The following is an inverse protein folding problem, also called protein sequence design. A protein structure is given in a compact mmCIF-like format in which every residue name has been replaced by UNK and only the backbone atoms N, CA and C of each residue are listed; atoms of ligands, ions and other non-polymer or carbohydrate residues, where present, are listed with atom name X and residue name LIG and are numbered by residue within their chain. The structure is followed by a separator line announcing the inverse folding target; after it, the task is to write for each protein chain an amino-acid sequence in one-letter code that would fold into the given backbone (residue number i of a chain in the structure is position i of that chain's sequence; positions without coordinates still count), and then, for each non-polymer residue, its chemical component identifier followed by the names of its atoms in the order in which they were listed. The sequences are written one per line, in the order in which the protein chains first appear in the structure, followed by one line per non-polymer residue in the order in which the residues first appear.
data_IF_294475142105
#
_entry.id   IF_294475142105
#
_cell.length_a   1.000
_cell.length_b   1.000
_cell.length_c   1.000
_cell.angle_alpha   90.00
_cell.angle_beta   90.00
_cell.angle_gamma   90.00
#
_symmetry.space_group_name_H-M   'P 1'
#
loop_
_entity.id
_entity.type
_entity.pdbx_description
1 polymer ?
#
# COMPACT_ATOMS: atom_id res chain seq x y z
N UNK A 1 14.56 -7.42 7.59
CA UNK A 1 14.99 -8.88 8.11
C UNK A 1 14.08 -9.76 8.13
N UNK A 2 12.82 -9.43 8.81
CA UNK A 2 11.69 -10.24 8.99
C UNK A 2 11.01 -10.66 7.35
N UNK A 3 10.95 -9.80 6.85
CA UNK A 3 10.18 -9.76 5.40
C UNK A 3 10.67 -10.87 4.31
N UNK A 4 11.95 -10.70 4.31
CA UNK A 4 12.83 -11.66 3.30
C UNK A 4 13.04 -12.90 4.42
N UNK A 5 12.96 -13.31 5.50
CA UNK A 5 12.69 -14.84 5.60
C UNK A 5 11.33 -15.36 5.73
N UNK A 6 10.67 -14.55 5.80
CA UNK A 6 8.96 -14.58 5.82
C UNK A 6 8.61 -15.40 3.71
N UNK A 7 9.48 -14.73 3.24
CA UNK A 7 9.16 -14.96 1.92
C UNK A 7 10.30 -16.20 1.61
N UNK A 8 11.36 -15.93 2.31
CA UNK A 8 12.30 -17.48 1.71
C UNK A 8 11.43 -19.00 2.48
N UNK A 9 10.95 -18.40 3.93
CA UNK A 9 10.09 -19.95 4.72
C UNK A 9 9.01 -20.10 3.44
N UNK A 10 7.98 -19.42 2.73
CA UNK A 10 6.88 -19.46 2.19
C UNK A 10 7.41 -20.22 0.97
N UNK A 11 8.85 -19.83 0.22
CA UNK A 11 8.97 -20.63 -0.74
C UNK A 11 9.40 -22.07 -0.55
N UNK A 12 10.51 -22.18 0.33
CA UNK A 12 10.63 -23.25 1.22
C UNK A 12 9.32 -24.05 1.03
N UNK A 13 8.74 -24.02 1.65
CA UNK A 13 7.79 -24.67 1.87
C UNK A 13 6.37 -24.89 0.46
N UNK A 14 7.05 -24.13 -0.46
CA UNK A 14 6.26 -24.57 -1.83
C UNK A 14 4.57 -23.46 -1.86
N UNK A 15 4.84 -22.87 -1.09
CA UNK A 15 3.70 -21.78 -0.66
C UNK A 15 3.39 -20.67 -1.82
N UNK A 16 4.66 -20.11 -2.27
CA UNK A 16 4.71 -19.48 -3.04
C UNK A 16 5.29 -19.93 -4.23
N UNK A 17 5.48 -18.32 -5.35
CA UNK A 17 6.45 -19.09 -6.30
C UNK A 17 7.51 -17.90 -6.00
N UNK A 18 9.13 -18.60 -5.72
CA UNK A 18 9.83 -17.59 -5.29
C UNK A 18 10.37 -16.49 -5.67
N UNK A 19 10.09 -16.35 -7.54
CA UNK A 19 10.89 -15.38 -8.04
C UNK A 19 9.65 -14.47 -8.34
N UNK A 20 8.09 -14.66 -8.05
CA UNK A 20 7.22 -14.08 -8.75
C UNK A 20 6.46 -13.49 -7.41
N UNK A 21 6.71 -12.65 -6.15
CA UNK A 21 5.79 -12.51 -5.44
C UNK A 21 5.51 -11.59 -5.47
N UNK A 22 4.11 -11.20 -5.43
CA UNK A 22 2.69 -9.85 -5.41
C UNK A 22 2.82 -9.84 -3.39
N UNK A 23 3.11 -8.48 -2.92
CA UNK A 23 2.84 -8.38 -1.27
C UNK A 23 1.37 -7.02 -1.68
N UNK A 24 0.93 -7.54 -0.56
CA UNK A 24 -0.58 -7.27 -0.71
C UNK A 24 -0.69 -6.59 0.67
N UNK A 25 -0.90 -5.57 1.28
CA UNK A 25 -1.17 -5.08 2.65
C UNK A 25 -2.06 -3.75 2.95
N UNK A 26 -2.64 -3.92 3.84
CA UNK A 26 -3.76 -3.40 4.03
C UNK A 26 -3.49 -2.12 5.64
N UNK A 27 -3.60 -0.71 5.53
CA UNK A 27 -3.44 -0.24 6.81
C UNK A 27 -2.02 -0.01 7.03
N UNK A 28 -1.81 -0.42 8.47
CA UNK A 28 -0.54 -0.73 8.94
C UNK A 28 0.70 -1.23 8.61
N UNK A 29 -0.16 -3.04 7.71
CA UNK A 29 0.43 -3.73 6.54
C UNK A 29 0.70 -2.83 5.30
N UNK A 30 -0.33 -1.64 5.28
CA UNK A 30 0.16 -1.64 3.53
C UNK A 30 1.36 -0.64 4.45
N UNK A 31 1.54 0.20 5.05
CA UNK A 31 2.14 1.01 5.39
C UNK A 31 3.99 0.25 5.48
N UNK A 32 3.81 -0.67 5.90
CA UNK A 32 4.79 -1.95 6.22
C UNK A 32 5.50 -2.72 4.66
N UNK A 33 4.63 -2.76 3.71
CA UNK A 33 4.77 -2.74 1.92
C UNK A 33 5.37 -1.56 1.55
N UNK A 34 4.71 -0.58 1.89
CA UNK A 34 5.23 1.19 1.31
C UNK A 34 6.39 1.09 1.85
N UNK A 35 7.14 0.52 3.00
CA UNK A 35 8.40 0.77 3.21
C UNK A 35 9.16 -0.31 2.81
N UNK A 36 8.91 -1.96 2.57
CA UNK A 36 9.30 -2.82 1.59
C UNK A 36 10.07 -2.59 0.50
N UNK A 37 9.34 -1.34 -0.41
CA UNK A 37 9.60 -1.26 -1.65
C UNK A 37 10.92 -0.48 -1.83
N UNK A 38 11.19 -0.07 -0.73
CA UNK A 38 12.74 0.90 -0.71
C UNK A 38 13.94 0.00 -0.26
N UNK A 39 13.48 -2.20 -0.11
CA UNK A 39 14.31 -2.90 -0.08
C UNK A 39 14.77 -3.62 -1.37
N UNK A 40 13.87 -3.42 -2.20
CA UNK A 40 14.43 -3.65 -3.20
C UNK A 40 14.48 -5.28 -3.64
N UNK A 41 13.40 -6.36 -2.96
CA UNK A 41 13.92 -7.91 -3.20
C UNK A 41 13.98 -8.10 -4.61
N UNK A 42 14.67 -9.07 -4.73
CA UNK A 42 14.65 -9.62 -6.09
C UNK A 42 13.19 -10.42 -6.47
N UNK A 43 12.84 -11.22 -5.35
CA UNK A 43 11.68 -12.09 -5.63
C UNK A 43 10.37 -11.29 -5.52
N UNK A 44 10.03 -9.76 -5.12
CA UNK A 44 9.52 -9.14 -5.64
C UNK A 44 9.08 -8.75 -6.35
N UNK A 45 7.96 -8.78 -7.56
CA UNK A 45 7.35 -8.15 -8.71
C UNK A 45 6.71 -6.87 -8.46
N UNK A 46 5.81 -7.00 -7.76
CA UNK A 46 4.85 -5.59 -7.43
C UNK A 46 4.47 -5.66 -5.80
N UNK A 47 4.11 -4.18 -4.91
CA UNK A 47 3.13 -4.44 -4.40
C UNK A 47 2.14 -3.42 -4.33
N UNK A 48 1.40 -4.03 -3.93
CA UNK A 48 -0.63 -3.62 -3.76
C UNK A 48 -0.83 -2.88 -2.12
N UNK A 49 -1.49 -1.79 -2.50
CA UNK A 49 -1.50 -1.29 -0.70
C UNK A 49 -3.25 -0.77 -0.86
N UNK A 50 -3.59 -1.12 0.42
CA UNK A 50 -4.82 -0.91 0.67
C UNK A 50 -5.20 -0.22 2.01
N UNK A 51 -5.68 1.63 1.53
CA UNK A 51 -5.84 2.44 3.01
C UNK A 51 -4.60 1.98 3.64
N UNK A 52 -2.89 2.06 2.93
CA UNK A 52 -2.03 2.51 3.59
C UNK A 52 -1.68 3.63 4.42
N UNK A 53 -1.85 3.49 5.76
CA UNK A 53 -0.46 4.25 6.87
C UNK A 53 -0.88 3.93 8.24
N UNK A 54 -0.11 4.49 8.84
CA UNK A 54 -0.41 4.13 10.83
C UNK A 54 -0.41 5.66 11.86
N UNK A 55 -0.86 5.16 12.78
CA UNK A 55 -1.09 6.54 13.68
C UNK A 55 -2.23 7.28 13.47
N UNK A 56 -3.59 6.35 12.38
CA UNK A 56 -4.82 7.03 12.27
C UNK A 56 -5.42 7.28 13.79
N UNK A 57 -6.44 8.07 13.49
CA UNK A 57 -8.12 8.03 14.85
C UNK A 57 -7.02 8.07 15.93
N UNK A 58 -6.40 9.02 16.20
CA UNK A 58 -5.67 9.74 17.70
C UNK A 58 -6.78 10.23 17.91
N UNK A 59 -6.94 9.90 19.41
CA UNK A 59 -7.81 10.07 20.66
C UNK A 59 -9.15 9.72 19.61
N UNK A 60 -9.48 9.11 19.17
CA UNK A 60 -10.56 7.96 18.05
C UNK A 60 -11.24 9.34 17.41
N UNK A 61 -10.87 10.02 16.79
CA UNK A 61 -11.36 11.07 16.11
C UNK A 61 -11.12 10.91 14.54
N UNK A 62 -11.81 10.83 13.37
CA UNK A 62 -11.73 10.67 12.14
C UNK A 62 -10.52 11.78 11.63
N UNK A 63 -9.84 11.16 10.66
CA UNK A 63 -8.46 11.51 10.04
C UNK A 63 -8.16 12.93 11.14
N UNK A 64 -7.76 12.34 11.91
CA UNK A 64 -6.78 12.82 13.43
C UNK A 64 -5.10 11.92 13.05
N UNK A 65 -4.46 12.37 12.88
CA UNK A 65 -3.44 11.08 12.59
C UNK A 65 -2.08 11.58 13.74
N UNK A 66 -1.10 10.97 13.86
CA UNK A 66 -0.57 10.98 15.19
C UNK A 66 1.12 11.68 14.85
N UNK A 67 1.12 11.75 13.34
CA UNK A 67 2.20 12.45 12.78
C UNK A 67 2.57 12.20 11.29
N UNK A 68 1.07 13.31 11.05
CA UNK A 68 0.94 13.02 9.30
C UNK A 68 2.11 13.82 8.76
N UNK A 69 2.74 15.11 9.01
CA UNK A 69 4.12 15.16 8.09
C UNK A 69 5.64 14.34 8.24
N UNK A 70 5.31 13.38 8.97
CA UNK A 70 6.54 12.17 9.25
C UNK A 70 5.86 11.29 8.35
N UNK A 71 4.56 10.57 8.10
CA UNK A 71 4.20 9.81 7.13
C UNK A 71 4.72 10.32 5.60
N UNK A 72 4.45 11.75 5.99
CA UNK A 72 4.59 12.48 4.30
C UNK A 72 6.39 12.12 4.09
N UNK A 73 7.12 12.85 4.72
CA UNK A 73 8.43 12.49 4.80
C UNK A 73 9.07 11.12 4.77
N UNK A 74 8.30 10.13 5.56
CA UNK A 74 8.78 8.85 5.80
C UNK A 74 8.52 8.20 4.35
N UNK A 75 7.76 8.53 3.64
CA UNK A 75 7.37 8.15 2.32
C UNK A 75 8.21 8.42 0.92
N UNK A 76 8.72 10.15 1.22
CA UNK A 76 9.60 10.07 0.23
C UNK A 76 10.82 9.67 0.35
N UNK A 77 11.39 9.13 2.03
CA UNK A 77 12.55 7.99 2.13
C UNK A 77 12.25 7.11 1.67
N UNK A 78 11.05 6.44 1.65
CA UNK A 78 10.97 5.10 0.93
C UNK A 78 10.92 5.52 -0.73
N UNK A 79 10.50 6.27 -1.43
CA UNK A 79 10.65 6.14 -2.83
C UNK A 79 12.09 6.61 -3.08
N UNK A 80 12.95 6.98 -2.69
CA UNK A 80 14.43 7.41 -3.28
C UNK A 80 14.99 6.11 -3.42
N UNK A 81 14.64 5.15 -2.75
CA UNK A 81 15.72 3.91 -3.47
C UNK A 81 14.10 3.24 -4.22
N UNK A 82 13.42 2.85 -3.74
CA UNK A 82 12.55 1.89 -4.34
C UNK A 82 12.54 2.02 -5.50
N UNK A 83 12.33 0.57 -6.29
CA UNK A 83 12.52 0.04 -7.92
C UNK A 83 11.34 -0.31 -8.15
N UNK A 84 10.20 -1.76 -7.14
CA UNK A 84 9.55 -2.06 -6.94
C UNK A 84 8.33 -1.41 -7.42
N UNK A 85 7.44 -1.53 -8.72
CA UNK A 85 6.24 -1.13 -8.78
C UNK A 85 4.94 -1.11 -7.35
N UNK A 86 4.52 -0.31 -7.38
CA UNK A 86 3.22 -0.17 -6.20
C UNK A 86 1.76 0.12 -7.33
N UNK A 87 0.72 -0.19 -6.62
CA UNK A 87 -0.60 0.08 -6.38
C UNK A 87 -0.85 0.63 -5.30
N UNK A 88 -1.42 1.97 -5.13
CA UNK A 88 -2.06 2.50 -4.19
C UNK A 88 -3.26 2.38 -4.06
N UNK A 89 -4.35 1.42 -2.97
CA UNK A 89 -6.21 2.23 -3.28
C UNK A 89 -6.68 2.65 -2.24
N UNK A 90 -6.85 3.47 -2.10
CA UNK A 90 -7.61 4.49 -0.72
C UNK A 90 -9.37 4.93 -1.46
N UNK A 91 -10.02 5.42 -0.77
CA UNK A 91 -11.31 5.74 -0.54
C UNK A 91 -11.67 7.16 -0.12
N UNK A 92 -12.67 7.96 -0.98
CA UNK A 92 -12.88 8.95 -0.68
C UNK A 92 -13.43 9.14 1.07
N UNK A 93 -13.88 8.09 1.67
CA UNK A 93 -14.70 8.16 2.72
C UNK A 93 -13.80 7.32 3.80
N UNK A 94 -12.21 7.16 3.22
CA UNK A 94 -11.37 6.38 4.52
C UNK A 94 -11.36 7.94 5.20
N UNK A 95 -11.29 7.47 6.99
CA UNK A 95 -11.16 7.75 7.85
C UNK A 95 -10.25 8.24 8.43
N UNK A 96 -8.82 7.22 8.49
CA UNK A 96 -8.23 6.86 8.84
C UNK A 96 -6.81 7.53 8.06
N UNK A 97 -6.72 7.48 6.65
CA UNK A 97 -5.70 8.08 5.38
C UNK A 97 -6.56 8.76 4.67
N UNK A 98 -7.35 9.62 4.98
CA UNK A 98 -8.05 10.36 3.53
C UNK A 98 -7.83 10.56 2.66
N UNK A 99 -7.95 10.98 1.50
CA UNK A 99 -7.26 11.70 0.55
C UNK A 99 -6.45 12.76 0.65
N UNK A 100 -6.40 13.71 1.36
CA UNK A 100 -5.85 14.63 1.31
C UNK A 100 -4.55 14.19 2.31
N UNK A 101 -4.30 13.37 3.17
CA UNK A 101 -2.89 12.63 3.21
C UNK A 101 -2.19 11.71 2.19
N UNK A 102 -3.45 10.88 1.77
CA UNK A 102 -2.71 9.49 1.12
C UNK A 102 -2.05 10.38 0.00
N UNK A 103 -2.62 11.32 -0.94
CA UNK A 103 -2.01 12.34 -2.25
C UNK A 103 -0.99 12.47 -1.73
N UNK A 104 -0.75 13.27 -0.11
CA UNK A 104 0.64 14.02 -0.37
C UNK A 104 2.08 12.73 0.35
N UNK A 105 1.13 11.71 0.63
CA UNK A 105 2.10 10.71 1.05
C UNK A 105 2.81 9.96 -0.58
N UNK A 106 1.90 9.80 -1.42
CA UNK A 106 2.27 9.87 -2.89
C UNK A 106 2.94 10.27 -3.50
N UNK A 107 2.91 11.50 -3.69
CA UNK A 107 3.51 12.52 -3.85
C UNK A 107 4.52 13.19 -3.40
N UNK A 108 4.90 12.88 -2.47
CA UNK A 108 6.43 12.57 -1.38
C UNK A 108 7.26 11.14 -2.44
N UNK A 109 6.30 10.02 -2.27
CA UNK A 109 7.08 8.73 -2.75
C UNK A 109 7.81 8.81 -3.91
N UNK A 110 6.45 9.45 -5.12
CA UNK A 110 7.06 9.62 -6.36
C UNK A 110 7.99 10.74 -6.47
N UNK A 111 7.61 11.79 -6.02
CA UNK A 111 8.86 12.96 -6.18
C UNK A 111 10.33 12.21 -5.98
N UNK A 112 10.60 11.59 -5.28
CA UNK A 112 11.71 10.77 -4.95
C UNK A 112 12.27 9.97 -5.81
N UNK A 113 11.47 9.26 -6.64
CA UNK A 113 11.74 8.53 -8.05
C UNK A 113 11.20 6.89 -7.46
N UNK A 114 10.07 7.02 -6.34
CA UNK A 114 9.68 5.78 -6.92
C UNK A 114 8.21 5.84 -7.25
N UNK A 115 7.99 4.26 -7.74
CA UNK A 115 6.87 4.36 -8.79
C UNK A 115 5.76 3.19 -8.12
N UNK A 116 4.87 4.35 -8.35
CA UNK A 116 3.16 3.97 -7.80
C UNK A 116 2.02 4.55 -8.40
N UNK A 117 1.12 3.33 -9.29
CA UNK A 117 -0.29 3.94 -9.28
C UNK A 117 -0.74 4.12 -7.80
N UNK A 118 -1.92 5.17 -8.30
CA UNK A 118 -2.45 5.90 -7.27
C UNK A 118 -4.41 6.10 -7.65
N UNK A 119 -4.85 5.23 -7.09
CA UNK A 119 -6.53 5.40 -7.07
C UNK A 119 -7.07 5.87 -5.99
N UNK A 120 -7.75 6.83 -6.05
CA UNK A 120 -9.37 6.70 -5.40
C UNK A 120 -10.11 6.68 -5.34
N UNK A 121 -10.95 5.51 -4.30
CA UNK A 121 -12.58 4.88 -5.20
C UNK A 121 -13.31 5.47 -4.59
N UNK A 122 -14.45 5.90 -5.02
CA UNK A 122 -16.04 6.30 -4.39
C UNK A 122 -15.82 6.21 -3.55
N UNK A 123 -17.04 6.54 -2.05
CA UNK A 123 -17.02 6.06 -1.18
C UNK A 123 -17.73 4.54 -0.70
N UNK A 124 -17.30 3.97 0.39
CA UNK A 124 -17.61 2.74 0.52
C UNK A 124 -17.67 1.98 2.12
N UNK A 125 -18.91 1.56 1.84
CA UNK A 125 -19.64 1.70 3.46
C UNK A 125 -19.25 2.92 4.63
N UNK A 126 -19.56 2.47 5.58
CA UNK A 126 -19.55 3.63 6.50
C UNK A 126 -18.61 4.54 6.54
N UNK A 127 -17.08 3.59 6.22
CA UNK A 127 -15.64 3.95 6.49
C UNK A 127 -15.29 3.35 5.34
N UNK A 128 -14.55 3.73 3.95
CA UNK A 128 -13.97 3.04 3.41
C UNK A 128 -12.82 2.63 3.52
N UNK A 129 -11.86 2.91 5.10
CA UNK A 129 -10.48 2.32 5.28
C UNK A 129 -10.75 0.78 5.36
N UNK A 130 -12.09 -0.09 5.30
CA UNK A 130 -12.29 -1.38 5.45
C UNK A 130 -12.44 -1.95 4.02
N UNK A 131 -12.67 -0.83 3.02
CA UNK A 131 -12.69 -1.65 1.63
C UNK A 131 -12.46 -2.71 1.80
N UNK A 132 -10.77 -3.68 1.76
CA UNK A 132 -10.69 -4.73 1.38
C UNK A 132 -11.43 -5.87 2.05
N UNK A 133 -11.82 -5.60 2.93
CA UNK A 133 -12.48 -6.82 4.20
C UNK A 133 -14.05 -7.27 3.52
N UNK A 134 -14.99 -6.33 2.85
CA UNK A 134 -16.15 -6.55 1.95
C UNK A 134 -15.85 -7.29 0.53
N UNK A 135 -16.34 -8.59 0.34
CA UNK A 135 -16.53 -9.36 -0.98
C UNK A 135 -16.97 -8.29 -1.85
N UNK A 136 -18.33 -7.10 -1.11
CA UNK A 136 -19.14 -6.50 -2.03
C UNK A 136 -18.31 -5.53 -2.63
N UNK A 137 -16.85 -5.42 -2.00
CA UNK A 137 -15.90 -4.08 -2.78
C UNK A 137 -15.20 -4.72 -3.52
N UNK A 138 -15.41 -6.09 -3.98
CA UNK A 138 -14.15 -6.83 -4.78
C UNK A 138 -14.59 -6.33 -6.39
N UNK A 139 -15.31 -6.06 -6.81
CA UNK A 139 -15.62 -5.69 -8.41
C UNK A 139 -14.80 -4.23 -8.40
N UNK A 140 -14.91 -3.57 -7.23
CA UNK A 140 -14.50 -1.62 -7.36
C UNK A 140 -12.37 -1.95 -7.48
N UNK A 141 -12.15 -2.83 -6.79
CA UNK A 141 -10.91 -2.81 -7.02
C UNK A 141 -10.17 -4.05 -7.49
N UNK A 142 -10.68 -4.60 -7.75
CA UNK A 142 -9.94 -6.02 -8.16
C UNK A 142 -9.74 -5.77 -9.99
N UNK A 143 -10.61 -5.02 -10.96
CA UNK A 143 -10.48 -5.00 -11.81
C UNK A 143 -9.33 -3.95 -12.25
N UNK A 144 -8.70 -2.93 -11.25
CA UNK A 144 -7.58 -1.72 -11.54
C UNK A 144 -6.48 -3.09 -10.94
N UNK A 145 -6.72 -3.88 -9.84
CA UNK A 145 -5.36 -4.84 -9.59
C UNK A 145 -5.18 -5.68 -10.70
N UNK A 146 -5.76 -6.35 -11.21
CA UNK A 146 -5.85 -7.09 -12.61
C UNK A 146 -5.09 -5.86 -14.03
N UNK A 147 -5.45 -5.42 -14.24
CA UNK A 147 -4.70 -4.01 -15.01
C UNK A 147 -3.65 -3.65 -14.73
N UNK A 148 -3.37 -3.72 -13.45
CA UNK A 148 -1.59 -3.14 -12.95
C UNK A 148 -1.28 -4.80 -12.95
N UNK A 149 -0.91 -5.74 -12.72
CA UNK A 149 -0.58 -6.42 -12.89
C UNK A 149 -0.21 -7.29 -14.32
N UNK A 150 -1.09 -6.69 -15.15
CA UNK A 150 -1.38 -7.70 -16.69
C UNK A 150 0.22 -6.95 -17.13
N UNK A 151 0.08 -5.39 -16.90
CA UNK A 151 1.20 -4.36 -17.32
C UNK A 151 2.60 -5.26 -17.12
N UNK A 152 2.67 -6.18 -16.01
CA UNK A 152 3.88 -6.38 -15.74
C UNK A 152 4.39 -8.32 -15.52
N UNK A 153 3.84 -8.60 -16.62
CA UNK A 153 3.71 -9.98 -16.99
C UNK A 153 5.19 -10.44 -17.98
#
# INVERSE_FOLDING_TARGET
MLDKWIIDYMADQKVIVPDNVVVVGQSAGGWAAIALSSRNLPSVRAIITFAAGRGGHVGGKPNNNCAPDKLVEATGEFGRTARVPMLWIYTENDTFFGPALSRKMHEAYTGTGGSAEYHVLPPFGSDGHFLIDSADAIPLWAPLVSQFLDKRQ
#
